data_IF_087056437076
#
_entry.id   IF_087056437076
#
_cell.length_a   1.000
_cell.length_b   1.000
_cell.length_c   1.000
_cell.angle_alpha   90.00
_cell.angle_beta   90.00
_cell.angle_gamma   90.00
#
_symmetry.space_group_name_H-M   'P 1'
#
loop_
_entity.id
_entity.type
_entity.pdbx_description
1 polymer ?
#
# COMPACT_ATOMS: atom_id res chain seq x y z
N UNK A 1 0.77 -31.55 -0.24
CA UNK A 1 -0.14 -29.88 0.18
C UNK A 1 0.79 -29.23 1.47
N UNK A 2 0.33 -27.97 1.30
CA UNK A 2 1.24 -27.23 2.63
C UNK A 2 0.60 -27.13 3.29
N UNK A 3 0.27 -26.95 4.89
CA UNK A 3 -0.39 -26.46 5.87
C UNK A 3 0.17 -25.16 6.13
N UNK A 4 -1.04 -24.40 5.86
CA UNK A 4 -1.00 -23.05 6.58
C UNK A 4 -0.19 -22.81 7.67
N UNK A 5 1.12 -22.00 7.65
CA UNK A 5 2.32 -22.08 8.97
C UNK A 5 1.99 -21.34 9.59
N UNK A 6 0.58 -20.93 10.14
CA UNK A 6 -0.43 -20.35 11.32
C UNK A 6 -0.90 -21.26 12.38
N UNK A 7 -0.31 -21.12 13.28
CA UNK A 7 -1.16 -21.89 14.17
C UNK A 7 -1.84 -21.03 15.36
N UNK A 8 -2.95 -21.63 16.00
CA UNK A 8 -3.38 -20.55 16.47
C UNK A 8 -3.72 -21.22 18.05
N UNK A 9 -3.36 -20.31 19.53
CA UNK A 9 -3.53 -21.00 20.69
C UNK A 9 -4.72 -20.31 21.54
N UNK A 10 -4.89 -20.63 22.35
CA UNK A 10 -5.63 -19.45 23.52
C UNK A 10 -4.51 -18.41 24.18
N UNK A 11 -4.66 -17.28 24.30
CA UNK A 11 -3.96 -16.46 24.95
C UNK A 11 -4.32 -16.45 26.78
N UNK A 12 -2.46 -16.91 27.13
CA UNK A 12 -2.66 -17.18 28.48
C UNK A 12 -3.27 -15.77 29.38
N UNK A 13 -2.61 -14.79 29.01
CA UNK A 13 -2.22 -13.14 29.51
C UNK A 13 -3.55 -12.37 29.13
N UNK A 14 -4.47 -12.18 29.55
CA UNK A 14 -5.89 -11.70 28.96
C UNK A 14 -5.81 -10.58 29.34
N UNK A 15 -5.68 -9.44 29.18
CA UNK A 15 -5.95 -7.97 29.95
C UNK A 15 -7.23 -7.73 30.23
N UNK A 16 -8.71 -8.34 29.80
CA UNK A 16 -9.55 -8.46 30.11
C UNK A 16 -10.83 -9.00 30.61
N UNK A 17 -9.92 -10.72 30.73
CA UNK A 17 -10.28 -11.86 31.07
C UNK A 17 -10.90 -12.31 29.91
N UNK A 18 -11.40 -13.64 29.49
CA UNK A 18 -12.16 -14.29 28.47
C UNK A 18 -13.19 -14.10 28.72
N UNK A 19 -14.63 -13.90 27.57
CA UNK A 19 -15.83 -14.16 28.29
C UNK A 19 -16.58 -15.01 27.02
N UNK A 20 -17.77 -14.99 26.93
CA UNK A 20 -18.85 -15.77 26.32
C UNK A 20 -18.77 -15.51 24.88
N UNK A 21 -18.44 -13.93 24.52
CA UNK A 21 -18.07 -13.72 23.24
C UNK A 21 -16.75 -12.73 22.88
N UNK A 22 -15.89 -13.12 24.16
CA UNK A 22 -14.23 -12.83 23.81
C UNK A 22 -13.61 -13.37 24.37
N UNK A 23 -12.74 -14.09 23.71
CA UNK A 23 -11.90 -14.89 23.75
C UNK A 23 -10.81 -14.59 23.41
N UNK A 24 -9.50 -14.12 24.30
CA UNK A 24 -7.80 -13.87 23.64
C UNK A 24 -7.70 -15.24 22.69
N UNK A 25 -7.07 -14.88 21.76
CA UNK A 25 -6.30 -15.88 21.11
C UNK A 25 -5.00 -15.22 20.65
N UNK A 26 -3.94 -15.92 20.78
CA UNK A 26 -2.00 -15.84 20.37
C UNK A 26 -2.12 -16.75 19.23
N UNK A 27 -1.52 -16.40 18.10
CA UNK A 27 -1.14 -16.95 16.77
C UNK A 27 0.14 -17.30 16.81
N UNK A 28 0.45 -18.13 16.37
CA UNK A 28 1.88 -18.59 16.04
C UNK A 28 2.09 -18.52 14.34
N UNK A 29 3.13 -18.23 14.02
CA UNK A 29 3.71 -17.74 12.28
C UNK A 29 5.07 -18.57 12.46
N UNK A 30 4.94 -19.82 12.06
CA UNK A 30 6.27 -20.51 11.42
C UNK A 30 6.37 -20.27 9.93
N UNK A 31 7.62 -20.02 10.11
CA UNK A 31 8.23 -19.67 8.56
C UNK A 31 8.11 -18.81 7.84
N UNK A 32 8.00 -17.56 8.73
CA UNK A 32 8.59 -16.28 8.40
C UNK A 32 9.37 -16.01 7.46
N UNK A 33 9.29 -16.46 6.11
CA UNK A 33 10.17 -16.28 5.18
C UNK A 33 10.31 -14.70 5.51
N UNK A 34 11.39 -13.91 6.36
CA UNK A 34 11.88 -12.11 6.60
C UNK A 34 11.97 -12.12 4.71
N UNK A 35 10.73 -11.51 3.78
CA UNK A 35 10.98 -10.94 2.96
C UNK A 35 12.56 -9.87 2.57
N UNK A 36 12.90 -10.15 1.85
CA UNK A 36 14.40 -9.23 1.56
C UNK A 36 14.27 -8.33 2.38
N UNK A 37 15.13 -7.79 3.60
CA UNK A 37 15.31 -6.58 3.95
C UNK A 37 15.74 -5.73 3.34
N UNK A 38 15.99 -5.74 1.78
CA UNK A 38 15.41 -4.58 0.90
C UNK A 38 14.22 -4.58 0.26
N UNK A 39 13.09 -4.10 0.56
CA UNK A 39 11.72 -3.66 0.41
C UNK A 39 11.83 -2.57 -0.62
N UNK A 40 12.71 -2.31 -1.21
CA UNK A 40 13.25 -1.41 -2.03
C UNK A 40 12.95 -1.74 -3.76
N UNK A 41 11.36 -2.13 -3.89
CA UNK A 41 11.06 -1.95 -4.92
C UNK A 41 10.50 -0.35 -5.55
N UNK A 42 11.03 -0.43 -6.96
CA UNK A 42 10.13 0.82 -7.33
C UNK A 42 8.66 0.53 -8.18
N UNK A 43 8.10 1.08 -7.03
CA UNK A 43 6.43 1.15 -7.20
C UNK A 43 6.06 2.00 -8.62
N UNK A 44 5.74 2.01 -9.56
CA UNK A 44 5.20 2.39 -10.88
C UNK A 44 3.34 3.22 -10.18
N UNK A 45 3.40 4.20 -9.94
CA UNK A 45 2.04 5.13 -9.58
C UNK A 45 1.77 5.57 -10.97
N UNK A 46 0.26 5.87 -11.24
CA UNK A 46 -0.37 7.07 -12.03
C UNK A 46 0.29 8.47 -11.34
N UNK A 47 0.59 9.34 -12.44
CA UNK A 47 1.02 10.89 -11.97
C UNK A 47 -0.09 11.53 -12.38
N UNK A 48 -1.50 11.25 -11.35
CA UNK A 48 -2.67 12.41 -12.11
C UNK A 48 -2.86 13.76 -11.90
N UNK A 49 -1.76 14.41 -11.48
CA UNK A 49 -1.34 15.91 -11.38
C UNK A 49 -0.87 15.99 -12.81
N UNK A 50 -0.15 15.34 -13.94
CA UNK A 50 0.37 15.54 -15.10
C UNK A 50 -0.32 14.83 -15.85
N UNK A 51 -1.62 14.39 -15.17
CA UNK A 51 -2.38 14.04 -16.67
C UNK A 51 -3.16 14.53 -17.85
N UNK A 52 -3.04 14.33 -19.08
CA UNK A 52 -3.59 14.63 -19.95
C UNK A 52 -5.10 14.94 -20.00
N UNK A 53 -5.59 15.33 -19.50
CA UNK A 53 -7.29 15.50 -18.92
C UNK A 53 -8.36 15.99 -20.34
N UNK A 54 -7.65 16.65 -21.34
CA UNK A 54 -8.07 17.17 -23.02
C UNK A 54 -7.92 15.68 -23.59
N UNK A 55 -7.35 14.88 -23.49
CA UNK A 55 -7.15 13.34 -24.10
C UNK A 55 -7.72 12.22 -23.45
N UNK A 56 -7.68 11.96 -22.13
CA UNK A 56 -8.45 11.53 -21.49
C UNK A 56 -10.11 11.85 -21.70
N UNK A 57 -10.72 13.29 -21.53
CA UNK A 57 -11.48 13.35 -21.32
C UNK A 57 -12.31 13.39 -23.06
N UNK A 58 -11.28 13.42 -23.93
CA UNK A 58 -11.78 13.28 -25.54
C UNK A 58 -11.96 11.40 -25.81
N UNK A 59 -11.13 10.84 -25.01
CA UNK A 59 -11.06 9.09 -25.19
C UNK A 59 -12.55 9.12 -24.20
N UNK A 60 -13.28 9.26 -23.03
CA UNK A 60 -14.02 8.87 -22.33
C UNK A 60 -15.26 9.24 -23.09
N UNK A 61 -14.90 9.77 -23.92
CA UNK A 61 -16.23 10.65 -24.51
C UNK A 61 -16.69 9.94 -25.37
N UNK A 62 -15.48 9.40 -26.51
CA UNK A 62 -15.67 8.70 -27.42
C UNK A 62 -15.98 7.06 -27.17
N UNK A 63 -15.81 6.70 -26.49
CA UNK A 63 -16.49 5.41 -25.69
C UNK A 63 -17.66 5.37 -26.01
N UNK A 64 -18.27 4.07 -26.49
CA UNK A 64 -20.05 3.86 -26.74
C UNK A 64 -20.08 2.93 -25.06
N UNK A 65 -20.96 4.11 -24.32
CA UNK A 65 -21.52 3.68 -22.69
C UNK A 65 -22.45 2.56 -22.84
N UNK A 66 -23.42 2.21 -23.70
CA UNK A 66 -24.79 1.70 -23.62
C UNK A 66 -24.00 -0.06 -24.15
N UNK A 67 -22.84 -0.27 -24.27
CA UNK A 67 -22.51 -1.41 -23.70
C UNK A 67 -22.83 -2.50 -23.26
N UNK A 68 -23.05 -2.29 -21.81
CA UNK A 68 -24.04 -2.71 -20.76
C UNK A 68 -25.42 -3.30 -21.50
N UNK A 69 -26.06 -2.88 -22.43
CA UNK A 69 -27.29 -3.60 -22.99
C UNK A 69 -26.16 -4.99 -23.43
N UNK A 70 -25.31 -5.45 -23.69
CA UNK A 70 -24.37 -6.58 -24.58
C UNK A 70 -23.92 -7.90 -23.65
N UNK A 71 -23.51 -7.37 -22.68
CA UNK A 71 -22.96 -8.37 -21.38
C UNK A 71 -23.71 -8.75 -20.37
N UNK A 72 -24.10 -9.98 -20.62
CA UNK A 72 -24.84 -10.91 -19.81
C UNK A 72 -24.98 -10.67 -18.49
N UNK A 73 -24.06 -10.45 -17.43
CA UNK A 73 -23.71 -10.38 -16.45
C UNK A 73 -23.09 -9.34 -15.50
N UNK A 74 -24.16 -9.04 -14.58
CA UNK A 74 -23.47 -7.48 -13.97
C UNK A 74 -21.48 -7.27 -13.85
N UNK A 75 -20.63 -8.93 -13.43
CA UNK A 75 -19.66 -8.85 -13.39
C UNK A 75 -18.84 -8.40 -14.36
N UNK A 76 -19.53 -8.75 -15.86
CA UNK A 76 -18.95 -8.80 -17.25
C UNK A 76 -18.90 -7.19 -17.30
N UNK A 77 -19.88 -6.63 -17.38
CA UNK A 77 -20.29 -4.89 -17.60
C UNK A 77 -19.19 -4.13 -16.39
N UNK A 78 -18.59 -4.22 -15.17
CA UNK A 78 -17.74 -3.81 -14.21
C UNK A 78 -16.30 -4.34 -15.15
N UNK A 79 -16.17 -5.44 -15.21
CA UNK A 79 -14.87 -5.72 -15.79
C UNK A 79 -14.63 -5.24 -17.08
N UNK A 80 -15.28 -4.99 -18.11
CA UNK A 80 -15.29 -4.03 -19.31
C UNK A 80 -15.23 -2.17 -18.68
N UNK A 81 -15.92 -1.70 -18.00
CA UNK A 81 -16.02 -0.73 -17.69
C UNK A 81 -14.64 -0.31 -17.22
N UNK A 82 -14.27 -1.08 -16.01
CA UNK A 82 -12.74 -1.26 -15.89
C UNK A 82 -11.60 -0.96 -16.62
N UNK A 83 -11.73 -1.90 -17.73
CA UNK A 83 -10.62 -2.25 -18.75
C UNK A 83 -10.70 -0.60 -19.73
N UNK A 84 -11.84 -0.24 -19.93
CA UNK A 84 -11.81 0.82 -20.62
C UNK A 84 -11.33 2.19 -19.86
N UNK A 85 -11.73 2.83 -17.92
CA UNK A 85 -11.06 3.14 -17.68
C UNK A 85 -9.22 3.14 -17.50
N UNK A 86 -8.86 1.77 -17.24
CA UNK A 86 -7.56 1.70 -16.98
C UNK A 86 -6.88 2.08 -18.85
N UNK A 87 -7.36 2.00 -20.07
CA UNK A 87 -6.60 1.88 -20.85
C UNK A 87 -6.65 3.21 -21.10
N UNK A 88 -7.78 3.97 -20.88
CA UNK A 88 -7.15 5.86 -20.81
C UNK A 88 -6.28 6.05 -19.75
N UNK A 89 -6.05 5.73 -18.73
CA UNK A 89 -4.92 5.97 -17.81
C UNK A 89 -3.46 5.20 -18.45
N UNK A 90 -3.79 4.28 -18.87
CA UNK A 90 -2.40 4.25 -19.40
C UNK A 90 -1.92 4.85 -20.47
N UNK A 91 -2.59 5.29 -21.46
CA UNK A 91 -2.69 6.02 -22.86
C UNK A 91 -2.85 7.68 -22.15
N UNK A 92 -3.18 8.30 -21.20
CA UNK A 92 -2.93 10.14 -20.95
C UNK A 92 -2.79 9.96 -19.43
N UNK A 93 -2.26 9.69 -18.74
CA UNK A 93 -1.81 9.46 -17.42
C UNK A 93 -0.45 8.64 -17.39
N UNK A 94 0.52 9.73 -17.31
CA UNK A 94 2.28 9.78 -17.10
C UNK A 94 2.32 8.32 -15.68
N UNK A 95 3.18 7.54 -15.34
CA UNK A 95 3.39 7.10 -14.64
C UNK A 95 4.88 7.58 -13.81
N UNK A 96 4.62 7.32 -12.17
CA UNK A 96 5.62 8.25 -11.88
C UNK A 96 6.52 7.45 -10.98
N UNK A 97 7.65 6.81 -10.82
CA UNK A 97 8.75 5.99 -9.72
C UNK A 97 8.30 7.01 -8.92
N UNK A 98 7.63 5.95 -7.48
CA UNK A 98 7.53 6.50 -6.21
C UNK A 98 8.19 5.37 -5.29
N UNK A 99 9.26 5.76 -5.00
CA UNK A 99 10.87 5.89 -4.20
C UNK A 99 9.67 5.37 -2.63
N UNK A 100 10.43 4.77 -2.15
CA UNK A 100 10.30 3.90 -0.97
C UNK A 100 10.95 4.46 0.13
N UNK A 101 10.59 5.32 1.27
CA UNK A 101 11.22 5.67 2.30
C UNK A 101 11.95 4.34 3.09
N UNK A 102 13.28 4.81 3.18
CA UNK A 102 14.21 4.27 4.17
C UNK A 102 13.29 3.92 5.63
N UNK A 103 12.52 4.46 5.70
CA UNK A 103 11.85 4.56 7.54
C UNK A 103 10.50 3.59 7.17
N UNK A 104 10.00 2.56 8.18
CA UNK A 104 9.41 1.77 8.20
C UNK A 104 7.37 2.44 7.54
N UNK A 105 7.02 1.50 7.10
CA UNK A 105 5.38 1.96 6.24
C UNK A 105 4.81 2.93 7.39
N UNK A 106 4.92 2.25 8.91
CA UNK A 106 3.76 2.70 9.54
C UNK A 106 4.45 4.31 10.66
N UNK A 107 5.73 4.37 9.88
CA UNK A 107 6.01 5.92 10.34
C UNK A 107 5.41 6.81 9.31
N UNK A 108 4.90 7.88 10.49
CA UNK A 108 4.47 9.09 9.83
C UNK A 108 5.76 9.90 9.39
N UNK A 109 5.62 11.43 8.72
CA UNK A 109 6.29 12.25 8.67
C UNK A 109 6.56 13.06 9.63
N UNK A 110 6.14 13.30 10.88
CA UNK A 110 5.99 14.35 11.67
C UNK A 110 7.46 13.43 12.64
N UNK A 111 6.71 11.95 13.01
CA UNK A 111 8.38 11.43 13.66
C UNK A 111 9.34 11.15 12.92
N UNK A 112 8.80 10.80 11.71
CA UNK A 112 10.73 10.88 10.85
C UNK A 112 10.97 12.22 11.11
N UNK A 113 10.52 13.26 11.10
CA UNK A 113 11.12 14.53 10.95
C UNK A 113 12.02 15.05 12.74
N UNK A 114 11.30 14.03 13.50
CA UNK A 114 11.56 14.07 15.10
C UNK A 114 13.00 13.41 14.96
N UNK A 115 12.83 12.24 14.35
CA UNK A 115 14.31 11.43 14.54
C UNK A 115 15.05 12.01 13.82
N UNK A 116 15.26 12.34 12.48
CA UNK A 116 15.99 13.40 11.75
C UNK A 116 16.53 14.33 12.30
N UNK A 117 15.86 15.20 13.07
CA UNK A 117 15.89 16.10 14.11
C UNK A 117 16.90 16.15 15.37
N UNK A 118 16.26 14.80 15.65
CA UNK A 118 17.40 14.08 16.98
C UNK A 118 18.92 13.86 16.78
N UNK A 119 18.89 13.05 15.61
CA UNK A 119 20.05 12.85 14.53
C UNK A 119 21.03 13.72 14.48
N UNK A 120 20.69 15.17 13.91
CA UNK A 120 21.46 16.02 13.81
C UNK A 120 22.24 16.96 15.29
N UNK A 121 21.34 16.77 15.62
CA UNK A 121 21.63 17.86 17.37
C UNK A 121 22.36 16.81 17.77
N UNK A 122 22.16 15.54 17.60
CA UNK A 122 23.20 14.21 17.79
C UNK A 122 24.65 14.72 17.55
N UNK A 123 24.65 14.99 16.52
CA UNK A 123 25.72 15.05 15.39
C UNK A 123 26.77 16.10 15.98
N UNK A 124 25.99 17.42 15.96
CA UNK A 124 26.74 18.59 16.06
C UNK A 124 27.17 18.35 17.56
N UNK A 125 26.59 17.95 18.33
CA UNK A 125 27.45 17.88 19.86
C UNK A 125 28.47 16.94 19.98
N UNK A 126 28.67 15.75 19.33
CA UNK A 126 29.65 15.00 19.36
C UNK A 126 31.08 15.68 19.00
N UNK A 127 30.78 16.83 17.66
CA UNK A 127 31.72 17.44 16.91
C UNK A 127 32.13 18.69 18.06
N UNK A 128 31.42 19.37 18.42
CA UNK A 128 31.83 20.16 19.37
C UNK A 128 32.30 19.76 20.74
N UNK A 129 32.48 18.73 20.90
CA UNK A 129 33.49 17.77 22.15
C UNK A 129 34.47 17.21 21.59
N UNK A 130 34.96 17.28 20.43
CA UNK A 130 36.25 16.64 20.44
C UNK A 130 37.33 18.12 19.60
N UNK A 131 36.78 19.30 19.70
CA UNK A 131 37.66 20.60 19.22
C UNK A 131 37.29 21.41 20.36
#
# INVERSE_FOLDING_TARGET
MAGSGVDIDVADDTLFGNSEHHNALIFHIDNINCVDENLNFEMKQYDFEKADYVGLNGYFSSVDWQYSGLQKTIDSKIARFYDVIFSGFELFVPKKVVKQSNYPVWFDRQLIALIQKKKNDLSQRVIIVIL
#
